data_IF_897455275329
#
_entry.id   IF_897455275329
#
_cell.length_a   1.000
_cell.length_b   1.000
_cell.length_c   1.000
_cell.angle_alpha   90.00
_cell.angle_beta   90.00
_cell.angle_gamma   90.00
#
_symmetry.space_group_name_H-M   'P 1'
#
loop_
_entity.id
_entity.type
_entity.pdbx_description
1 polymer ?
#
# COMPACT_ATOMS: atom_id res chain seq x y z
N UNK A 1 6.84 -7.17 -19.15
CA UNK A 1 5.92 -6.40 -17.85
C UNK A 1 4.43 -7.01 -18.02
N UNK A 2 4.05 -6.36 -17.54
CA UNK A 2 2.06 -6.21 -17.59
C UNK A 2 2.51 -4.87 -16.72
N UNK A 3 2.22 -3.99 -17.81
CA UNK A 3 1.47 -2.68 -17.64
C UNK A 3 0.41 -2.84 -16.73
N UNK A 4 1.04 -2.58 -15.52
CA UNK A 4 -0.43 -2.90 -14.21
C UNK A 4 -0.98 -1.31 -14.37
N UNK A 5 -2.34 -1.19 -15.09
CA UNK A 5 -3.08 -0.14 -15.14
C UNK A 5 -3.26 0.36 -13.72
N UNK A 6 -3.13 1.88 -13.06
CA UNK A 6 -2.85 2.43 -12.04
C UNK A 6 -4.45 2.76 -11.54
N UNK A 7 -5.08 3.27 -13.28
CA UNK A 7 -6.77 3.28 -13.12
C UNK A 7 -7.48 1.93 -12.80
N UNK A 8 -6.87 0.81 -13.08
CA UNK A 8 -7.77 -0.68 -12.63
C UNK A 8 -7.44 -0.92 -11.22
N UNK A 9 -5.66 -0.37 -10.65
CA UNK A 9 -6.20 -0.47 -9.19
C UNK A 9 -6.16 0.26 -8.73
N UNK A 10 -6.75 1.24 -8.75
CA UNK A 10 -7.08 2.44 -8.03
C UNK A 10 -8.89 2.28 -7.81
N UNK A 11 -9.63 1.27 -8.40
CA UNK A 11 -10.90 1.40 -8.68
C UNK A 11 -11.28 0.60 -7.18
N UNK A 12 -11.44 1.00 -6.01
CA UNK A 12 -11.11 0.54 -4.60
C UNK A 12 -12.65 0.79 -4.19
N UNK A 13 -12.86 0.19 -2.92
CA UNK A 13 -14.43 1.07 -2.75
C UNK A 13 -14.36 2.32 -1.79
N UNK A 14 -14.92 3.49 -2.58
CA UNK A 14 -15.43 4.50 -1.90
C UNK A 14 -16.24 4.38 -0.79
N UNK A 15 -14.93 4.90 0.45
CA UNK A 15 -15.61 5.41 1.53
C UNK A 15 -16.06 6.46 1.86
N UNK A 16 -16.96 6.91 2.41
CA UNK A 16 -17.33 8.01 3.18
C UNK A 16 -16.83 7.82 4.57
N UNK A 17 -15.51 8.86 4.48
CA UNK A 17 -14.65 8.96 5.52
C UNK A 17 -14.82 10.25 6.57
N UNK A 18 -15.46 10.60 7.69
CA UNK A 18 -15.24 11.89 8.04
C UNK A 18 -16.18 12.71 6.73
N UNK A 19 -17.25 12.33 6.06
CA UNK A 19 -18.20 13.19 5.05
C UNK A 19 -17.18 13.64 3.87
N UNK A 20 -16.28 12.99 3.51
CA UNK A 20 -15.41 13.21 2.43
C UNK A 20 -15.42 11.57 1.70
N UNK A 21 -15.89 11.42 0.70
CA UNK A 21 -15.50 10.46 -0.26
C UNK A 21 -14.03 10.23 -0.67
N UNK A 22 -13.44 8.90 0.07
CA UNK A 22 -12.04 8.61 0.07
C UNK A 22 -11.77 7.35 -0.37
N UNK A 23 -11.22 7.13 -1.26
CA UNK A 23 -10.92 5.42 -1.87
C UNK A 23 -9.97 4.90 -1.07
N UNK A 24 -10.58 4.02 -0.59
CA UNK A 24 -9.54 3.23 0.40
C UNK A 24 -9.71 1.72 0.68
N UNK A 25 -8.40 1.34 0.70
CA UNK A 25 -8.30 0.27 0.36
C UNK A 25 -7.38 -0.62 1.82
N UNK A 26 -8.01 -1.93 2.00
CA UNK A 26 -7.37 -2.74 2.78
C UNK A 26 -6.59 -3.80 2.29
N UNK A 27 -6.03 -3.82 3.51
CA UNK A 27 -4.32 -4.52 3.03
C UNK A 27 -4.65 -6.21 1.93
N UNK A 28 -5.68 -6.31 1.97
CA UNK A 28 -5.91 -7.95 1.35
C UNK A 28 -6.68 -7.62 -0.39
N UNK A 29 -7.44 -6.42 -0.28
CA UNK A 29 -7.74 -5.45 -1.68
C UNK A 29 -6.04 -5.07 -2.57
N UNK A 30 -5.58 -4.64 -1.89
CA UNK A 30 -4.25 -3.76 -2.30
C UNK A 30 -3.42 -4.86 -2.58
N UNK A 31 -3.39 -5.87 -2.05
CA UNK A 31 -2.75 -7.11 -1.91
C UNK A 31 -3.22 -8.09 -3.26
N UNK A 32 -4.01 -7.99 -3.42
CA UNK A 32 -4.61 -8.94 -4.62
C UNK A 32 -4.43 -8.03 -5.81
N UNK A 33 -4.71 -6.62 -6.18
CA UNK A 33 -4.52 -6.20 -6.98
C UNK A 33 -3.40 -5.85 -7.47
N UNK A 34 -2.29 -6.28 -6.49
CA UNK A 34 -0.86 -6.07 -6.97
C UNK A 34 -0.47 -7.12 -7.62
N UNK A 35 -1.18 -8.60 -7.09
CA UNK A 35 -0.37 -9.90 -7.42
C UNK A 35 0.60 -10.09 -5.96
N UNK A 36 -0.03 -9.71 -5.23
CA UNK A 36 1.22 -10.60 -4.16
C UNK A 36 0.08 -11.07 -2.66
N UNK A 37 0.90 -11.60 -2.59
CA UNK A 37 -0.09 -12.33 -1.37
C UNK A 37 0.19 -10.81 0.27
N UNK A 38 -1.22 -10.51 1.18
CA UNK A 38 -1.44 -9.42 2.17
C UNK A 38 -0.07 -9.96 3.43
N UNK A 39 0.91 -10.79 3.27
CA UNK A 39 1.90 -11.06 4.01
C UNK A 39 3.36 -9.94 3.17
N UNK A 40 2.89 -10.12 1.74
CA UNK A 40 4.43 -9.05 1.39
C UNK A 40 4.05 -7.81 1.47
N UNK A 41 2.60 -7.66 1.16
CA UNK A 41 2.19 -6.25 1.35
C UNK A 41 2.85 -5.70 2.78
N UNK A 42 2.43 -6.27 4.19
CA UNK A 42 2.60 -6.04 5.26
C UNK A 42 4.49 -5.76 5.18
N UNK A 43 5.09 -6.84 5.07
CA UNK A 43 6.91 -6.40 4.98
C UNK A 43 6.56 -5.02 4.31
N UNK A 44 6.23 -5.14 3.29
CA UNK A 44 6.85 -3.49 2.70
C UNK A 44 6.54 -2.21 3.26
N UNK A 45 5.54 -2.42 3.50
CA UNK A 45 4.84 -1.18 4.00
C UNK A 45 5.28 -1.41 5.80
N UNK A 46 5.81 -2.05 6.51
CA UNK A 46 6.80 -2.21 7.42
C UNK A 46 8.30 -1.99 7.46
N UNK A 47 8.93 -2.18 5.93
CA UNK A 47 10.48 -1.55 5.30
C UNK A 47 9.77 0.02 4.49
N UNK A 48 8.89 0.16 3.90
CA UNK A 48 8.78 1.91 3.98
C UNK A 48 8.53 2.69 5.43
N UNK A 49 7.67 2.51 6.21
CA UNK A 49 7.91 3.01 7.66
C UNK A 49 9.16 3.22 8.38
N UNK A 50 9.87 2.09 8.42
CA UNK A 50 11.52 1.91 8.73
C UNK A 50 12.72 2.77 8.03
N UNK A 51 12.11 2.94 6.53
CA UNK A 51 12.72 4.03 5.94
C UNK A 51 11.90 5.84 6.04
N UNK A 52 11.34 5.88 7.03
CA UNK A 52 10.41 6.85 7.48
C UNK A 52 9.21 7.35 6.86
N UNK A 53 8.53 6.62 5.72
CA UNK A 53 7.59 6.66 5.16
C UNK A 53 6.40 6.37 5.40
N UNK A 54 5.80 7.32 5.96
CA UNK A 54 4.48 7.33 6.81
C UNK A 54 3.75 6.74 5.75
N UNK A 55 3.11 5.48 5.82
CA UNK A 55 1.99 4.68 5.05
C UNK A 55 1.05 3.98 5.54
N UNK A 56 -0.26 4.62 5.46
CA UNK A 56 -1.39 3.39 6.09
C UNK A 56 -1.48 4.03 7.43
N UNK A 57 -3.45 4.27 7.38
CA UNK A 57 -3.45 4.59 8.70
C UNK A 57 -3.94 3.48 9.65
N UNK A 58 -4.13 3.65 10.67
CA UNK A 58 -4.69 2.55 11.60
C UNK A 58 -5.75 3.58 13.01
N UNK A 59 -6.63 3.56 13.11
CA UNK A 59 -7.41 4.02 14.15
C UNK A 59 -7.60 3.63 15.32
N UNK A 60 -6.93 2.54 15.75
CA UNK A 60 -6.75 2.45 17.00
C UNK A 60 -6.18 0.70 17.23
N UNK A 61 -5.85 -0.05 18.25
CA UNK A 61 -5.33 -1.38 17.94
C UNK A 61 -5.66 -2.69 17.32
N UNK A 62 -7.40 -2.63 17.20
CA UNK A 62 -7.88 -3.74 17.03
C UNK A 62 -8.82 -3.25 15.44
N UNK A 63 -7.96 -2.07 14.89
CA UNK A 63 -8.82 -1.68 13.56
C UNK A 63 -8.02 -2.28 12.82
N UNK A 64 -8.06 -2.97 11.36
CA UNK A 64 -7.77 -3.20 10.37
C UNK A 64 -6.53 -2.21 9.72
N UNK A 65 -5.58 -2.01 9.19
CA UNK A 65 -4.81 -0.70 8.32
C UNK A 65 -5.72 -0.74 7.46
N UNK A 66 -5.78 0.65 7.25
CA UNK A 66 -6.81 1.34 5.57
C UNK A 66 -5.53 2.22 5.16
N UNK A 67 -5.59 1.62 3.59
CA UNK A 67 -4.73 2.46 2.92
C UNK A 67 -5.68 3.63 1.98
N UNK A 68 -4.93 4.79 2.07
CA UNK A 68 -5.75 5.45 1.09
C UNK A 68 -5.22 5.50 -0.24
N UNK A 69 -5.58 6.20 -1.27
CA UNK A 69 -5.07 5.68 -2.53
C UNK A 69 -3.42 6.69 -2.76
N UNK A 70 -3.31 7.75 -2.17
CA UNK A 70 -2.19 8.28 -1.90
C UNK A 70 -1.33 7.31 -1.53
N UNK A 71 -1.59 6.45 -0.59
CA UNK A 71 -0.76 5.22 0.68
C UNK A 71 -0.52 4.19 -1.14
N UNK A 72 -1.42 4.29 -1.49
CA UNK A 72 -1.58 3.09 -2.44
C UNK A 72 -0.49 3.35 -3.97
N UNK A 73 -0.76 4.32 -4.10
CA UNK A 73 0.40 5.15 -5.33
C UNK A 73 1.90 4.87 -4.51
N UNK A 74 2.22 5.29 -3.18
CA UNK A 74 3.55 5.27 -2.84
C UNK A 74 4.14 4.00 -2.34
N UNK A 75 3.26 2.65 -2.38
CA UNK A 75 3.54 1.65 -2.09
C UNK A 75 3.62 1.13 -3.88
N UNK A 76 3.05 1.31 -5.23
CA UNK A 76 3.62 0.97 -6.22
C UNK A 76 5.18 1.33 -6.71
N UNK A 77 4.86 2.82 -6.75
CA UNK A 77 5.91 3.62 -6.83
C UNK A 77 7.25 2.75 -5.88
N UNK A 78 6.98 2.60 -4.57
CA UNK A 78 8.36 2.02 -3.82
C UNK A 78 8.74 0.23 -4.57
N UNK A 79 7.47 -0.55 -4.90
CA UNK A 79 7.80 -1.37 -5.47
C UNK A 79 8.48 -1.43 -6.34
N UNK A 80 8.25 -0.46 -7.70
CA UNK A 80 8.56 0.23 -8.99
C UNK A 80 10.46 -0.09 -8.67
N UNK A 81 10.59 0.48 -7.89
CA UNK A 81 11.99 1.13 -7.43
C UNK A 81 12.83 -0.18 -6.86
N UNK A 82 11.84 -0.39 -5.60
CA UNK A 82 12.36 -1.75 -5.02
C UNK A 82 11.24 -3.22 -5.06
N UNK A 83 11.93 -3.55 -6.52
CA UNK A 83 10.69 -4.98 -6.57
C UNK A 83 10.88 -6.40 -5.80
N UNK A 84 11.81 -6.42 -4.60
CA UNK A 84 11.36 -7.31 -3.71
C UNK A 84 10.69 -6.59 -2.49
N UNK A 85 10.51 -5.04 -2.25
CA UNK A 85 8.77 -4.74 -1.23
C UNK A 85 9.98 -3.94 -0.29
N UNK A 86 11.73 -3.93 -0.78
CA UNK A 86 12.74 -3.20 0.32
C UNK A 86 13.84 -2.69 -0.76
N UNK A 87 14.42 -1.66 -0.19
CA UNK A 87 15.70 -1.04 -0.47
C UNK A 87 16.73 -2.30 -0.13
N UNK A 88 17.78 -2.20 -1.38
CA UNK A 88 19.15 -3.06 -1.32
C UNK A 88 19.49 -2.48 -0.08
N UNK A 89 20.26 -3.51 0.99
CA UNK A 89 21.05 -2.80 1.94
C UNK A 89 22.39 -2.57 0.80
N UNK A 90 23.23 -1.44 0.87
CA UNK A 90 24.27 -1.28 0.22
C UNK A 90 24.96 -1.66 2.33
N UNK A 91 25.95 -2.98 1.69
CA UNK A 91 26.60 -3.28 2.75
C UNK A 91 27.51 -1.98 2.99
N UNK A 92 27.28 -1.04 4.39
CA UNK A 92 27.93 0.18 4.79
C UNK A 92 28.86 -0.95 5.47
#
# INVERSE_FOLDING_TARGET
SKDVDLNDILSGHAKILHGKKETIYSISELAEKLDITPRTLRNTIHSMRASGIDIGKQYGPTYPIILSEPDAQKIVQWRNEHPRGRPKLESV
#
